data_IF_319911101960
#
_entry.id   IF_319911101960
#
_cell.length_a   1.000
_cell.length_b   1.000
_cell.length_c   1.000
_cell.angle_alpha   90.00
_cell.angle_beta   90.00
_cell.angle_gamma   90.00
#
_symmetry.space_group_name_H-M   'P 1'
#
loop_
_entity.id
_entity.type
_entity.pdbx_description
1 polymer ?
#
# COMPACT_ATOMS: atom_id res chain seq x y z
N UNK A 1 -14.95 -42.62 30.75
CA UNK A 1 -13.55 -41.65 31.61
C UNK A 1 -13.26 -40.66 30.09
N UNK A 2 -13.34 -40.56 29.18
CA UNK A 2 -12.24 -39.54 28.18
C UNK A 2 -13.28 -38.88 27.51
N UNK A 3 -14.32 -38.44 28.23
CA UNK A 3 -15.01 -37.22 28.03
C UNK A 3 -14.99 -35.95 28.48
N UNK A 4 -14.25 -35.98 29.80
CA UNK A 4 -13.85 -34.63 30.86
C UNK A 4 -12.73 -34.58 30.84
N UNK A 5 -11.68 -35.21 30.14
CA UNK A 5 -10.28 -34.67 29.84
C UNK A 5 -10.33 -33.76 28.39
N UNK A 6 -11.13 -33.83 27.64
CA UNK A 6 -11.48 -32.42 26.68
C UNK A 6 -12.29 -31.41 26.68
N UNK A 7 -13.22 -31.41 27.61
CA UNK A 7 -13.61 -30.17 28.32
C UNK A 7 -12.58 -29.28 28.74
N UNK A 8 -11.75 -29.96 29.78
CA UNK A 8 -10.70 -29.68 30.12
C UNK A 8 -9.67 -29.32 29.63
N UNK A 9 -9.21 -29.39 28.42
CA UNK A 9 -8.11 -28.91 27.49
C UNK A 9 -9.24 -27.80 26.62
N UNK A 10 -10.29 -27.80 26.94
CA UNK A 10 -10.75 -26.35 26.01
C UNK A 10 -11.07 -25.45 26.95
N UNK A 11 -11.05 -25.27 28.07
CA UNK A 11 -11.21 -24.40 29.05
C UNK A 11 -10.14 -23.66 29.90
N UNK A 12 -8.58 -24.33 29.23
CA UNK A 12 -7.34 -23.98 29.40
C UNK A 12 -7.27 -23.18 28.15
N UNK A 13 -8.07 -22.57 27.30
CA UNK A 13 -7.57 -21.77 25.65
C UNK A 13 -8.22 -20.57 26.59
N UNK A 14 -9.13 -20.13 27.60
CA UNK A 14 -9.41 -18.77 27.59
C UNK A 14 -9.26 -18.21 28.40
N UNK A 15 -7.85 -18.25 28.62
CA UNK A 15 -7.04 -17.54 30.11
C UNK A 15 -6.21 -16.50 29.71
N UNK A 16 -6.03 -16.30 27.72
CA UNK A 16 -4.65 -15.45 27.13
C UNK A 16 -5.48 -14.25 26.86
N UNK A 17 -6.52 -13.53 27.84
CA UNK A 17 -6.57 -12.03 27.55
C UNK A 17 -5.93 -11.19 28.20
N UNK A 18 -4.96 -11.11 27.31
CA UNK A 18 -3.78 -9.99 27.72
C UNK A 18 -4.69 -8.44 27.66
N UNK A 19 -5.31 -8.11 28.94
CA UNK A 19 -5.70 -6.50 28.87
C UNK A 19 -4.15 -6.21 28.64
N UNK A 20 -4.00 -5.46 27.23
CA UNK A 20 -3.44 -4.37 26.83
C UNK A 20 -4.17 -3.21 27.32
N UNK A 21 -2.76 -2.59 28.67
CA UNK A 21 -2.68 -1.36 29.16
C UNK A 21 -2.54 -0.61 27.97
N UNK A 22 -3.91 0.54 27.76
CA UNK A 22 -3.20 1.62 26.30
C UNK A 22 -3.42 2.49 26.41
N UNK A 23 -1.66 3.49 26.95
CA UNK A 23 -2.17 4.66 26.35
C UNK A 23 -2.33 5.08 24.52
N UNK A 24 -2.02 3.91 23.90
CA UNK A 24 -2.20 3.90 22.18
C UNK A 24 -3.26 3.04 21.67
N UNK A 25 -4.29 2.94 21.33
CA UNK A 25 -4.89 1.38 20.72
C UNK A 25 -4.00 1.40 19.56
N UNK A 26 -3.58 0.19 19.27
CA UNK A 26 -3.02 -0.52 18.20
C UNK A 26 -4.06 0.26 16.72
N UNK A 27 -3.88 1.06 15.43
CA UNK A 27 -4.73 1.11 14.82
C UNK A 27 -4.17 0.67 13.30
N UNK A 28 -5.49 -0.36 12.76
CA UNK A 28 -5.14 -0.46 11.51
C UNK A 28 -6.15 0.39 10.23
N UNK A 29 -5.15 0.95 9.18
CA UNK A 29 -5.83 1.91 7.97
C UNK A 29 -5.79 1.02 7.23
N UNK A 30 -6.86 0.39 6.20
CA UNK A 30 -6.59 -0.33 4.77
C UNK A 30 -6.36 1.22 4.11
N UNK A 31 -5.86 1.22 2.73
CA UNK A 31 -5.86 2.68 1.69
C UNK A 31 -5.84 1.47 0.20
N UNK A 32 -7.05 2.49 -0.51
CA UNK A 32 -6.91 1.63 -1.63
C UNK A 32 -6.40 3.17 -2.41
N UNK A 33 -6.61 2.76 -3.86
CA UNK A 33 -6.61 3.68 -5.12
C UNK A 33 -6.73 2.59 -6.06
N UNK A 34 -7.79 3.25 -7.04
CA UNK A 34 -8.17 3.03 -7.99
C UNK A 34 -8.01 3.92 -9.13
N UNK A 35 -7.21 3.42 -10.31
CA UNK A 35 -7.24 4.13 -11.81
C UNK A 35 -7.53 3.15 -12.56
N UNK A 36 -9.15 3.86 -13.04
CA UNK A 36 -9.46 3.61 -14.26
C UNK A 36 -9.90 4.39 -15.31
N UNK A 37 -10.12 4.18 -16.21
CA UNK A 37 -10.40 5.36 -17.40
C UNK A 37 -11.41 4.62 -18.31
N UNK A 38 -12.27 5.02 -19.37
CA UNK A 38 -12.68 5.09 -20.55
C UNK A 38 -12.23 6.02 -22.15
N UNK A 39 -11.52 5.16 -22.51
CA UNK A 39 -10.37 5.63 -23.65
C UNK A 39 -11.59 5.72 -25.31
N UNK A 40 -11.41 6.30 -25.72
CA UNK A 40 -11.99 6.47 -27.15
C UNK A 40 -10.90 6.83 -28.10
N UNK A 41 -11.02 5.78 -29.07
CA UNK A 41 -10.09 5.99 -30.21
C UNK A 41 -10.59 6.52 -31.48
N UNK A 42 -9.86 7.96 -31.60
CA UNK A 42 -10.77 8.41 -32.87
C UNK A 42 -10.50 8.30 -34.27
N UNK A 43 -8.69 7.26 -34.44
CA UNK A 43 -7.78 6.48 -35.26
C UNK A 43 -8.80 6.42 -36.37
N UNK A 44 -8.40 6.54 -37.61
CA UNK A 44 -9.08 5.95 -38.58
C UNK A 44 -8.89 4.44 -38.98
N UNK A 45 -7.87 4.11 -38.54
CA UNK A 45 -7.37 2.45 -38.55
C UNK A 45 -7.43 1.72 -37.66
N UNK A 46 -8.03 1.96 -36.39
CA UNK A 46 -8.33 0.86 -35.67
C UNK A 46 -9.84 0.10 -35.47
N UNK A 47 -9.08 -1.13 -35.35
CA UNK A 47 -10.58 -2.24 -35.01
C UNK A 47 -11.86 -1.79 -33.61
N UNK A 48 -10.77 -1.37 -32.35
CA UNK A 48 -11.33 -1.06 -31.25
C UNK A 48 -11.40 0.30 -30.88
N UNK A 49 -12.71 0.94 -30.70
CA UNK A 49 -12.59 2.49 -31.02
C UNK A 49 -12.92 2.80 -29.28
N UNK A 50 -13.26 1.53 -28.64
CA UNK A 50 -13.88 2.36 -27.20
C UNK A 50 -13.49 1.24 -26.28
N UNK A 51 -12.94 1.44 -25.19
CA UNK A 51 -12.54 0.46 -24.05
C UNK A 51 -12.63 1.18 -22.79
N UNK A 52 -13.03 0.39 -21.55
CA UNK A 52 -13.12 0.66 -20.40
C UNK A 52 -11.37 -0.06 -19.91
N UNK A 53 -10.80 0.35 -18.92
CA UNK A 53 -9.28 0.39 -18.69
C UNK A 53 -9.77 0.27 -17.27
N UNK A 54 -8.86 -0.82 -16.46
CA UNK A 54 -8.15 -0.58 -14.92
C UNK A 54 -6.45 -0.42 -15.02
N UNK A 55 -6.07 0.88 -15.21
CA UNK A 55 -4.66 1.59 -14.92
C UNK A 55 -3.93 0.78 -14.07
N UNK A 56 -4.74 1.18 -13.30
CA UNK A 56 -4.03 0.93 -11.78
C UNK A 56 -4.47 0.43 -10.41
N UNK A 57 -4.46 -0.40 -10.04
CA UNK A 57 -4.52 -0.46 -8.31
C UNK A 57 -3.55 -0.38 -7.14
N UNK A 58 -3.54 0.62 -6.18
CA UNK A 58 -3.08 0.66 -5.22
C UNK A 58 -3.63 -0.16 -3.99
N UNK A 59 -3.33 -1.46 -3.28
CA UNK A 59 -3.91 -2.09 -2.17
C UNK A 59 -2.81 -2.08 -1.05
N UNK A 60 -3.29 -1.45 0.23
CA UNK A 60 -1.95 -1.48 1.26
C UNK A 60 -2.81 -0.87 2.77
N UNK A 61 -1.92 -1.35 3.57
CA UNK A 61 -2.89 -1.24 5.22
C UNK A 61 -1.21 -0.46 5.88
N UNK A 62 -1.70 0.53 6.77
CA UNK A 62 -1.03 1.22 7.58
C UNK A 62 -0.91 0.55 8.72
N UNK A 63 -0.17 0.38 9.59
CA UNK A 63 -0.74 0.00 11.40
C UNK A 63 0.39 0.68 11.88
N UNK A 64 -0.17 1.56 12.98
CA UNK A 64 0.40 2.19 14.19
C UNK A 64 0.50 1.08 15.49
N UNK A 65 1.41 0.63 15.94
CA UNK A 65 1.84 -0.11 16.80
C UNK A 65 2.03 0.52 18.33
N UNK A 66 2.41 1.67 18.32
CA UNK A 66 2.27 2.95 19.57
C UNK A 66 2.83 3.98 18.74
N UNK A 67 2.82 5.30 19.48
CA UNK A 67 2.86 6.65 19.15
C UNK A 67 4.22 6.53 18.44
N UNK A 68 4.82 5.82 18.92
CA UNK A 68 6.39 5.96 18.36
C UNK A 68 6.85 5.03 16.69
N UNK A 69 5.84 3.63 16.99
CA UNK A 69 6.05 2.61 15.74
C UNK A 69 5.32 2.89 14.94
N UNK A 70 5.10 2.73 13.44
CA UNK A 70 4.24 2.58 12.53
C UNK A 70 5.01 1.86 11.40
N UNK A 71 4.08 0.06 10.45
CA UNK A 71 4.13 0.14 9.21
C UNK A 71 3.45 0.16 8.46
N UNK A 72 4.05 0.18 7.19
CA UNK A 72 2.91 0.41 6.22
C UNK A 72 3.44 -0.51 4.97
N UNK A 73 2.56 -1.11 4.57
CA UNK A 73 2.61 -2.01 2.69
C UNK A 73 2.03 -1.22 1.99
N UNK A 74 2.25 -1.35 0.51
CA UNK A 74 1.01 -1.14 -0.27
C UNK A 74 2.02 -1.72 -1.43
N UNK A 75 0.91 -2.65 -1.77
CA UNK A 75 0.70 -3.18 -3.64
C UNK A 75 0.82 -2.43 -4.51
N UNK A 76 1.14 -2.27 -5.41
CA UNK A 76 1.11 -1.88 -6.84
C UNK A 76 0.48 -3.10 -7.47
N UNK A 77 -0.84 -2.68 -8.50
CA UNK A 77 -0.96 -3.88 -9.02
C UNK A 77 -1.67 -3.16 -10.73
N UNK A 78 -0.96 -3.35 -11.40
CA UNK A 78 -0.77 -3.17 -13.07
C UNK A 78 -0.83 -3.63 -14.16
N UNK A 79 -1.13 -3.86 -15.53
CA UNK A 79 -1.00 -4.55 -16.60
C UNK A 79 0.67 -4.90 -16.43
N UNK A 80 1.49 -6.24 -17.08
CA UNK A 80 2.77 -6.32 -16.89
C UNK A 80 3.41 -5.98 -18.24
N UNK A 81 4.60 -5.67 -18.49
CA UNK A 81 5.08 -4.69 -19.85
C UNK A 81 4.53 -5.74 -21.35
N UNK A 82 4.07 -6.86 -21.28
CA UNK A 82 3.16 -7.72 -22.15
C UNK A 82 1.65 -7.02 -22.36
N UNK A 83 1.58 -6.35 -21.18
CA UNK A 83 0.11 -5.72 -21.49
C UNK A 83 -1.15 -7.14 -21.25
N UNK A 84 -0.94 -7.83 -20.96
CA UNK A 84 -1.90 -9.46 -21.11
C UNK A 84 -2.38 -9.71 -19.54
N UNK A 85 -1.63 -9.10 -18.90
CA UNK A 85 -2.42 -10.04 -17.69
C UNK A 85 -1.73 -8.47 -16.13
N UNK A 86 -2.78 -8.63 -15.32
CA UNK A 86 -2.21 -8.02 -14.06
C UNK A 86 -1.17 -8.75 -13.36
N UNK A 87 -0.42 -7.75 -12.78
CA UNK A 87 0.52 -8.50 -11.86
C UNK A 87 0.60 -7.20 -10.42
N UNK A 88 0.88 -7.99 -9.27
CA UNK A 88 1.20 -7.28 -8.10
C UNK A 88 1.88 -7.41 -7.84
N UNK A 89 3.12 -6.37 -7.49
CA UNK A 89 4.34 -6.03 -6.55
C UNK A 89 4.08 -5.66 -5.60
N UNK A 90 5.86 -5.50 -4.89
CA UNK A 90 5.51 -4.66 -3.07
C UNK A 90 5.83 -3.51 -3.62
N UNK A 91 5.27 -2.51 -3.25
CA UNK A 91 5.91 -1.14 -4.01
C UNK A 91 5.97 -0.25 -2.42
N UNK A 92 5.33 -0.60 -1.69
CA UNK A 92 6.33 -0.25 0.05
C UNK A 92 6.25 -0.94 0.74
N UNK A 93 7.47 -1.38 1.71
CA UNK A 93 6.90 -2.17 2.95
C UNK A 93 8.42 -1.38 3.62
N UNK A 94 7.79 -0.06 4.61
CA UNK A 94 8.25 0.56 5.25
C UNK A 94 7.73 0.07 6.89
N UNK A 95 8.91 0.55 7.89
CA UNK A 95 8.99 0.98 8.79
C UNK A 95 9.39 2.18 9.53
N UNK A 96 8.76 2.77 9.92
CA UNK A 96 8.25 4.23 10.69
C UNK A 96 9.13 4.42 12.23
N UNK A 97 9.86 4.45 12.65
CA UNK A 97 10.59 4.96 14.18
C UNK A 97 10.61 6.93 14.39
N UNK A 98 9.36 7.11 15.05
CA UNK A 98 9.70 8.11 15.84
C UNK A 98 10.28 8.64 17.19
N UNK A 99 11.96 9.06 16.60
CA UNK A 99 12.66 8.93 17.49
C UNK A 99 12.59 10.38 18.47
N UNK A 100 11.93 11.66 18.19
CA UNK A 100 11.53 12.60 18.43
C UNK A 100 9.90 13.34 18.31
N UNK A 101 9.81 14.31 18.09
CA UNK A 101 8.65 15.20 17.56
C UNK A 101 9.64 15.75 16.36
N UNK A 102 10.50 15.86 15.99
CA UNK A 102 11.25 16.63 15.04
C UNK A 102 11.89 15.63 14.24
N UNK A 103 12.51 13.88 14.72
CA UNK A 103 13.34 13.09 13.95
C UNK A 103 12.08 11.86 13.78
N UNK A 104 12.27 11.41 12.49
CA UNK A 104 11.69 10.33 11.91
C UNK A 104 12.37 9.64 11.37
N UNK A 105 12.80 8.38 12.05
CA UNK A 105 13.26 7.28 10.91
C UNK A 105 12.52 6.47 9.86
N UNK A 106 12.88 6.37 8.60
CA UNK A 106 11.97 4.97 7.92
C UNK A 106 13.06 4.03 7.40
N UNK A 107 12.65 2.94 7.46
CA UNK A 107 12.95 1.86 7.05
C UNK A 107 12.49 0.92 6.20
N UNK A 108 12.86 0.17 5.38
CA UNK A 108 12.73 -0.61 4.17
C UNK A 108 12.75 -0.56 2.80
N UNK A 109 11.52 -0.65 2.07
CA UNK A 109 10.80 -0.16 1.09
C UNK A 109 9.94 1.40 1.25
N UNK A 110 11.23 2.26 1.17
CA UNK A 110 10.26 3.29 1.54
C UNK A 110 10.21 4.37 0.10
N UNK A 111 8.47 4.84 0.51
CA UNK A 111 8.46 5.88 -0.73
C UNK A 111 8.84 7.11 -1.04
N UNK A 112 9.52 7.56 -1.83
CA UNK A 112 10.11 8.70 -2.12
C UNK A 112 9.77 9.98 -2.02
N UNK A 113 9.82 10.28 -1.50
CA UNK A 113 9.63 11.72 -0.75
C UNK A 113 9.39 13.25 -1.99
N UNK A 114 10.57 12.95 -2.59
CA UNK A 114 10.69 14.19 -3.92
C UNK A 114 9.07 14.03 -4.91
N UNK A 115 9.07 12.58 -4.75
CA UNK A 115 8.30 12.12 -5.56
C UNK A 115 7.04 12.14 -5.44
N UNK A 116 6.75 11.86 -4.07
CA UNK A 116 5.48 12.21 -3.59
C UNK A 116 5.03 13.58 -3.36
N UNK A 117 5.64 14.18 -2.98
CA UNK A 117 5.63 15.69 -3.32
C UNK A 117 5.37 16.06 -4.52
N UNK A 118 5.82 15.77 -5.84
CA UNK A 118 6.05 16.06 -6.93
C UNK A 118 4.15 15.50 -7.78
N UNK A 119 3.92 14.14 -7.25
CA UNK A 119 2.51 14.06 -7.88
C UNK A 119 1.54 15.06 -6.85
N UNK A 120 1.77 15.46 -5.75
CA UNK A 120 0.74 16.14 -4.64
C UNK A 120 0.77 17.61 -5.78
N UNK A 121 1.65 17.80 -6.14
CA UNK A 121 1.88 19.51 -6.89
C UNK A 121 1.23 19.00 -7.63
N UNK A 122 1.58 17.94 -8.80
CA UNK A 122 0.77 17.73 -10.08
C UNK A 122 -0.31 17.65 -9.97
N UNK A 123 -1.32 16.57 -9.09
CA UNK A 123 -2.50 16.88 -8.84
C UNK A 123 -3.42 16.37 -9.55
N UNK A 124 -2.91 15.55 -11.02
CA UNK A 124 -3.62 15.76 -11.72
C UNK A 124 -3.08 13.84 -12.21
N UNK A 125 -2.51 12.85 -11.36
CA UNK A 125 -2.58 11.34 -11.72
C UNK A 125 -3.26 10.31 -11.89
N UNK A 126 -4.15 11.13 -12.09
CA UNK A 126 -5.47 10.06 -12.43
C UNK A 126 -5.59 10.47 -13.73
N UNK A 127 -5.19 11.09 -14.49
CA UNK A 127 -4.94 11.68 -15.95
C UNK A 127 -3.74 10.84 -16.81
N UNK A 128 -2.50 11.37 -15.92
CA UNK A 128 -1.29 11.16 -16.66
C UNK A 128 -0.20 10.99 -15.02
N UNK A 129 0.76 10.45 -15.75
CA UNK A 129 1.87 10.36 -14.69
C UNK A 129 2.90 12.17 -14.16
N UNK A 130 3.45 12.55 -13.48
CA UNK A 130 4.14 13.24 -13.40
C UNK A 130 5.27 13.70 -14.40
N UNK A 131 5.91 14.47 -15.03
CA UNK A 131 6.87 14.32 -16.49
C UNK A 131 8.36 13.72 -15.52
N UNK A 132 8.71 13.77 -14.32
CA UNK A 132 9.57 13.26 -13.82
C UNK A 132 9.22 11.44 -13.75
N UNK A 133 8.15 10.84 -13.30
CA UNK A 133 7.67 9.85 -13.41
C UNK A 133 7.56 9.15 -15.54
N UNK A 134 7.49 9.66 -15.92
CA UNK A 134 7.00 9.57 -17.56
C UNK A 134 8.76 9.38 -17.84
N UNK A 135 9.49 10.57 -17.54
CA UNK A 135 10.82 10.21 -18.42
C UNK A 135 11.83 9.31 -16.96
N UNK A 136 11.29 8.51 -15.67
CA UNK A 136 12.11 7.33 -15.13
C UNK A 136 13.21 8.33 -14.49
N UNK A 137 13.45 9.63 -13.90
CA UNK A 137 14.22 10.44 -13.13
C UNK A 137 13.70 10.01 -11.70
N UNK A 138 13.91 9.01 -11.55
CA UNK A 138 13.99 9.22 -10.14
C UNK A 138 12.91 7.66 -10.06
N UNK A 139 12.83 7.18 -8.52
CA UNK A 139 12.33 5.59 -8.50
C UNK A 139 11.12 6.60 -7.40
N UNK A 140 9.62 6.00 -7.65
CA UNK A 140 8.36 5.86 -6.55
C UNK A 140 8.74 5.39 -5.08
N UNK A 141 9.78 4.75 -5.11
CA UNK A 141 10.25 4.30 -4.20
C UNK A 141 11.89 3.06 -3.65
N UNK A 142 12.79 2.89 -2.71
CA UNK A 142 13.86 2.75 -2.87
C UNK A 142 13.81 1.57 -1.67
N UNK A 143 15.10 1.34 -1.41
CA UNK A 143 15.03 0.25 -0.30
C UNK A 143 16.28 1.08 -0.01
N UNK A 144 15.99 1.68 1.33
CA UNK A 144 17.08 2.54 2.58
C UNK A 144 16.43 2.57 3.82
N UNK A 145 17.26 3.04 4.10
CA UNK A 145 17.08 4.22 5.79
C UNK A 145 16.85 5.94 5.50
#
# INVERSE_FOLDING_TARGET
>A
MKSNALILLFSLFTFFTFAQDSDSEPKGEPHFKVFWNYNYDFSEDVTQTSAFELDRVYLGYKYKFNDNVSAKITYDVGKNDAGSNYTAFVKIAQLDYKLSSKVKLSMGMIGGKQFNDQEKVWGYRYIYKTLQDENKFGSSADLGV
#
